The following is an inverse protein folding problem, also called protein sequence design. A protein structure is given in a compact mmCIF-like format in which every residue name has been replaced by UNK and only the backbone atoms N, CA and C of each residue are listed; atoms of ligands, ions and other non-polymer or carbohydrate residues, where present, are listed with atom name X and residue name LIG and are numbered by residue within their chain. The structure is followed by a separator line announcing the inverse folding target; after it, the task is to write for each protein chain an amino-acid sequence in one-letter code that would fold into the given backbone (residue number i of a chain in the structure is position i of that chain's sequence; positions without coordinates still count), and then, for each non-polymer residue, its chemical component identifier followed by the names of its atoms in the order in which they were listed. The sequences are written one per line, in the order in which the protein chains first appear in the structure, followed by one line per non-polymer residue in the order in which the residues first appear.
data_IF_267234269575
#
_entry.id   IF_267234269575
#
_cell.length_a   1.000
_cell.length_b   1.000
_cell.length_c   1.000
_cell.angle_alpha   90.00
_cell.angle_beta   90.00
_cell.angle_gamma   90.00
#
_symmetry.space_group_name_H-M   'P 1'
#
loop_
_entity.id
_entity.type
_entity.pdbx_description
1 polymer ?
#
# COMPACT_ATOMS: atom_id res chain seq x y z
N UNK A 1 0.37 -55.59 35.64
CA UNK A 1 0.87 -56.37 34.35
C UNK A 1 0.28 -55.64 33.02
N UNK A 2 1.16 -55.62 32.25
CA UNK A 2 1.69 -54.90 30.92
C UNK A 2 0.46 -55.12 30.27
N UNK A 3 -0.02 -53.73 29.99
CA UNK A 3 -1.07 -54.13 28.49
C UNK A 3 -0.47 -53.82 27.00
N UNK A 4 0.21 -54.06 26.63
CA UNK A 4 0.59 -53.76 25.06
C UNK A 4 0.17 -52.94 24.48
N UNK A 5 0.15 -51.75 23.35
CA UNK A 5 -0.20 -51.56 22.77
C UNK A 5 -0.25 -52.13 21.12
N UNK A 6 -1.34 -52.29 20.52
CA UNK A 6 -1.06 -52.91 19.26
C UNK A 6 -1.49 -51.71 18.37
N UNK A 7 -0.22 -51.07 17.72
CA UNK A 7 -0.44 -50.43 16.59
C UNK A 7 -1.29 -51.15 15.08
N UNK A 8 -1.97 -50.92 14.75
CA UNK A 8 -2.56 -51.36 13.09
C UNK A 8 -2.35 -50.32 11.94
N UNK A 9 -1.31 -50.52 11.09
CA UNK A 9 -0.75 -49.99 10.33
C UNK A 9 -1.73 -50.44 9.23
N UNK A 10 -2.31 -49.27 8.67
CA UNK A 10 -3.07 -48.73 7.62
C UNK A 10 -2.39 -48.34 6.31
N UNK A 11 -2.00 -49.47 5.49
CA UNK A 11 -0.74 -48.73 4.47
C UNK A 11 -2.49 -48.57 3.47
N UNK A 12 -2.61 -47.31 2.74
CA UNK A 12 -3.41 -47.21 1.75
C UNK A 12 -2.80 -46.98 0.33
N UNK A 13 -3.37 -48.06 -0.58
CA UNK A 13 -2.87 -48.02 -2.00
C UNK A 13 -3.21 -46.81 -3.00
N UNK A 14 -2.37 -45.64 -3.07
CA UNK A 14 -2.93 -44.77 -3.83
C UNK A 14 -3.00 -45.33 -5.05
N UNK A 15 -3.72 -45.96 -5.95
CA UNK A 15 -4.37 -46.36 -7.24
C UNK A 15 -4.22 -44.83 -8.34
N UNK A 16 -2.92 -44.74 -8.75
CA UNK A 16 -3.46 -43.40 -10.01
C UNK A 16 -4.28 -43.78 -10.63
N UNK A 17 -5.45 -43.07 -10.32
CA UNK A 17 -6.10 -42.77 -11.91
C UNK A 17 -6.06 -41.48 -12.47
N UNK A 18 -5.31 -41.73 -13.74
CA UNK A 18 -5.30 -40.81 -14.89
C UNK A 18 -6.10 -40.54 -15.65
N UNK A 19 -7.40 -39.02 -15.04
CA UNK A 19 -8.29 -38.70 -15.67
C UNK A 19 -7.88 -37.09 -16.60
N UNK A 20 -7.30 -37.39 -17.72
CA UNK A 20 -7.12 -36.41 -18.35
C UNK A 20 -7.78 -37.01 -20.56
N UNK A 21 -8.95 -36.80 -20.39
CA UNK A 21 -9.20 -37.34 -21.71
C UNK A 21 -9.63 -35.81 -22.58
N UNK A 22 -8.62 -35.14 -23.07
CA UNK A 22 -8.70 -33.89 -23.53
C UNK A 22 -9.36 -33.99 -25.02
N UNK A 23 -11.05 -33.76 -25.35
CA UNK A 23 -11.79 -33.90 -26.13
C UNK A 23 -13.14 -32.07 -25.91
N UNK A 24 -12.69 -31.41 -26.01
CA UNK A 24 -14.03 -30.78 -26.66
C UNK A 24 -13.23 -29.53 -27.26
N UNK A 25 -14.05 -29.51 -28.08
CA UNK A 25 -13.50 -29.11 -29.88
C UNK A 25 -15.17 -27.87 -29.77
N UNK A 26 -15.20 -26.49 -29.84
CA UNK A 26 -16.26 -25.67 -29.96
C UNK A 26 -15.21 -24.05 -29.98
N UNK A 27 -15.26 -24.37 -31.63
CA UNK A 27 -14.89 -22.86 -32.05
C UNK A 27 -13.90 -21.90 -32.37
N UNK A 28 -12.84 -22.13 -33.03
CA UNK A 28 -11.94 -20.98 -33.42
C UNK A 28 -10.75 -20.34 -32.89
N UNK A 29 -9.71 -21.04 -33.49
CA UNK A 29 -7.78 -21.06 -33.47
C UNK A 29 -7.44 -21.86 -32.18
N UNK A 30 -6.43 -22.39 -32.28
CA UNK A 30 -5.32 -22.96 -31.50
C UNK A 30 -4.47 -21.91 -30.70
N UNK A 31 -5.32 -21.14 -29.69
CA UNK A 31 -4.34 -20.51 -28.66
C UNK A 31 -2.49 -21.65 -28.75
N UNK A 32 -1.77 -21.16 -29.49
CA UNK A 32 -0.53 -21.33 -29.06
C UNK A 32 0.02 -21.12 -27.21
N UNK A 33 -0.31 -22.25 -26.67
CA UNK A 33 0.19 -22.45 -25.23
C UNK A 33 2.04 -22.29 -25.34
N UNK A 34 2.25 -20.74 -25.30
CA UNK A 34 4.07 -20.92 -25.00
C UNK A 34 3.62 -20.70 -23.48
N UNK A 35 4.10 -21.92 -22.82
CA UNK A 35 3.59 -22.81 -21.26
C UNK A 35 4.75 -21.02 -20.78
N UNK A 36 4.42 -20.70 -19.78
CA UNK A 36 4.76 -19.14 -18.94
C UNK A 36 5.96 -20.49 -18.37
N UNK A 37 7.12 -19.52 -19.09
CA UNK A 37 8.61 -19.94 -18.42
C UNK A 37 8.39 -19.19 -17.38
N UNK A 38 8.71 -19.67 -16.05
CA UNK A 38 9.48 -18.97 -14.89
C UNK A 38 11.19 -18.47 -15.26
N UNK A 39 10.78 -16.64 -15.41
CA UNK A 39 12.21 -16.82 -15.68
C UNK A 39 12.89 -15.99 -14.12
N UNK A 40 14.26 -16.68 -13.87
CA UNK A 40 14.68 -16.48 -12.52
C UNK A 40 14.69 -15.48 -11.68
N UNK A 41 14.01 -15.20 -10.59
CA UNK A 41 14.90 -14.59 -9.44
C UNK A 41 15.78 -15.99 -9.39
N UNK A 42 16.88 -15.36 -8.80
CA UNK A 42 17.68 -17.01 -8.21
C UNK A 42 17.18 -17.07 -7.22
N UNK A 43 16.64 -18.96 -6.98
CA UNK A 43 15.78 -19.26 -6.10
C UNK A 43 16.98 -19.18 -4.99
N UNK A 44 17.06 -19.18 -4.34
CA UNK A 44 17.55 -19.58 -2.93
C UNK A 44 16.72 -20.41 -2.43
N UNK A 45 17.11 -21.45 -2.79
CA UNK A 45 16.94 -23.05 -2.17
C UNK A 45 17.90 -23.02 -0.87
N UNK A 46 17.55 -22.26 0.31
CA UNK A 46 17.62 -22.20 1.38
C UNK A 46 16.38 -23.44 1.57
N UNK A 47 16.90 -24.71 2.26
CA UNK A 47 16.30 -25.49 2.86
C UNK A 47 15.66 -24.78 4.33
N UNK A 48 14.11 -24.90 4.28
CA UNK A 48 13.48 -24.61 5.68
C UNK A 48 13.62 -25.57 6.18
N UNK A 49 14.49 -25.69 7.20
CA UNK A 49 14.80 -26.37 7.87
C UNK A 49 14.51 -25.53 9.20
N UNK A 50 13.52 -26.33 9.74
CA UNK A 50 12.30 -25.43 11.00
C UNK A 50 14.09 -24.81 11.94
N UNK A 51 14.22 -23.69 12.46
CA UNK A 51 15.15 -22.74 13.18
C UNK A 51 14.44 -23.29 14.10
N UNK A 52 15.65 -23.98 14.90
CA UNK A 52 15.89 -24.33 16.49
C UNK A 52 15.29 -23.21 16.99
N UNK A 53 14.17 -23.36 17.83
CA UNK A 53 13.15 -22.63 18.58
C UNK A 53 14.31 -21.68 19.94
N UNK A 54 14.29 -20.88 19.70
CA UNK A 54 15.46 -20.59 20.92
C UNK A 54 14.94 -20.26 22.21
N UNK A 55 13.50 -20.81 22.71
CA UNK A 55 13.18 -20.86 23.71
C UNK A 55 12.50 -22.23 23.84
N UNK A 56 12.01 -23.20 24.70
CA UNK A 56 11.08 -24.31 25.17
C UNK A 56 9.97 -23.79 25.49
N UNK A 57 8.92 -24.40 24.36
CA UNK A 57 7.55 -24.10 24.37
C UNK A 57 6.80 -24.76 25.09
N UNK A 58 7.24 -25.62 25.77
CA UNK A 58 6.71 -26.47 26.92
C UNK A 58 6.86 -25.76 28.74
N UNK A 59 8.05 -25.15 27.95
CA UNK A 59 8.23 -24.16 29.45
C UNK A 59 8.04 -22.83 29.47
N UNK A 60 7.24 -21.84 28.59
CA UNK A 60 7.71 -20.77 27.96
C UNK A 60 7.04 -19.72 29.16
N UNK A 61 7.95 -19.27 29.14
CA UNK A 61 7.42 -17.77 30.29
C UNK A 61 7.66 -16.73 29.84
N UNK A 62 7.09 -15.48 29.76
CA UNK A 62 6.97 -14.32 29.18
C UNK A 62 7.87 -13.07 30.53
N UNK A 63 8.43 -12.20 30.61
CA UNK A 63 8.85 -11.35 31.38
C UNK A 63 7.77 -10.79 32.15
N UNK A 64 7.61 -10.24 33.60
CA UNK A 64 6.65 -9.22 34.27
C UNK A 64 6.20 -8.75 33.43
N UNK A 65 5.19 -7.80 33.39
CA UNK A 65 4.43 -6.42 32.34
C UNK A 65 3.72 -5.90 33.53
N UNK A 66 3.40 -4.64 33.47
CA UNK A 66 2.30 -3.92 34.14
C UNK A 66 1.68 -3.31 33.13
N UNK A 67 0.30 -3.57 33.10
CA UNK A 67 -0.83 -3.06 31.67
C UNK A 67 -0.23 -0.98 31.62
N UNK A 68 -0.43 -0.40 32.76
CA UNK A 68 -0.05 0.96 32.35
C UNK A 68 1.11 1.44 31.75
N UNK A 69 2.51 0.48 31.73
CA UNK A 69 3.83 0.30 30.92
C UNK A 69 3.26 0.65 29.27
N UNK A 70 2.10 -0.42 28.97
CA UNK A 70 1.61 -0.82 27.65
C UNK A 70 0.92 0.60 27.16
N UNK A 71 0.36 0.96 28.05
CA UNK A 71 -0.61 2.04 27.55
C UNK A 71 0.29 3.26 27.51
N UNK A 72 1.05 3.59 28.59
CA UNK A 72 2.41 4.64 27.96
C UNK A 72 2.64 4.59 27.41
N UNK A 73 3.55 3.39 26.75
CA UNK A 73 4.25 3.34 25.64
C UNK A 73 3.55 3.60 24.64
N UNK A 74 2.32 2.93 23.90
CA UNK A 74 2.00 3.52 23.21
C UNK A 74 1.00 4.75 22.64
N UNK A 75 0.78 5.65 23.65
CA UNK A 75 0.23 6.96 23.95
C UNK A 75 1.54 7.87 23.87
N UNK A 76 2.75 7.22 23.82
CA UNK A 76 3.89 8.65 24.30
C UNK A 76 3.84 8.00 22.76
N UNK A 77 3.81 7.25 22.15
CA UNK A 77 4.93 7.39 20.79
C UNK A 77 3.73 7.87 19.82
N UNK A 78 2.79 7.58 19.72
CA UNK A 78 1.32 8.25 19.04
C UNK A 78 1.53 9.69 18.96
N UNK A 79 1.60 10.35 21.01
CA UNK A 79 1.22 11.56 20.45
C UNK A 79 2.66 12.07 20.07
N UNK A 80 3.89 11.64 20.11
CA UNK A 80 5.00 12.24 19.49
C UNK A 80 5.12 12.20 17.94
N UNK A 81 4.18 11.01 17.48
CA UNK A 81 3.77 11.27 15.93
C UNK A 81 2.87 12.34 15.58
N UNK A 82 2.55 12.36 16.45
CA UNK A 82 1.14 13.09 16.02
C UNK A 82 1.39 14.80 16.47
N UNK A 83 2.47 15.21 17.06
CA UNK A 83 3.63 16.61 17.49
C UNK A 83 4.07 16.60 15.90
N UNK A 84 5.14 15.61 15.91
CA UNK A 84 5.92 15.54 14.54
C UNK A 84 5.00 15.76 13.16
N UNK A 85 4.05 15.19 13.04
CA UNK A 85 3.56 15.24 11.93
C UNK A 85 2.25 16.34 11.56
N UNK A 86 2.17 17.17 12.70
CA UNK A 86 1.37 17.94 12.93
C UNK A 86 1.68 19.19 11.48
N UNK A 87 3.05 19.04 11.46
CA UNK A 87 3.22 20.01 10.05
C UNK A 87 4.21 19.33 9.33
N UNK A 88 4.44 18.85 8.04
CA UNK A 88 4.78 17.53 7.41
C UNK A 88 5.06 18.70 6.23
N UNK A 89 5.93 17.29 5.16
CA UNK A 89 5.95 17.76 4.39
C UNK A 89 5.11 17.37 2.93
N UNK A 90 4.91 15.95 3.30
CA UNK A 90 3.99 15.44 2.00
C UNK A 90 3.04 14.39 3.15
N UNK A 91 1.41 15.16 2.89
CA UNK A 91 0.60 14.54 3.08
C UNK A 91 -0.03 12.90 2.14
N UNK A 92 -0.25 11.62 2.51
CA UNK A 92 -1.30 10.82 1.57
C UNK A 92 -1.90 10.42 1.68
N UNK A 93 -3.31 10.78 1.00
CA UNK A 93 -4.60 10.43 1.43
C UNK A 93 -5.02 9.25 1.16
N UNK A 94 -4.75 8.25 1.36
CA UNK A 94 -5.68 6.93 1.29
C UNK A 94 -4.52 6.05 0.75
N UNK A 95 -4.23 4.80 1.46
CA UNK A 95 -2.96 3.42 1.65
C UNK A 95 -3.55 2.74 0.43
N UNK A 96 -3.65 2.78 -0.21
CA UNK A 96 -4.38 1.83 -1.56
C UNK A 96 -3.41 1.44 -2.48
N UNK A 97 -2.78 0.65 -3.30
CA UNK A 97 -2.06 0.39 -4.72
C UNK A 97 -1.07 1.97 -4.89
N UNK A 98 -1.79 2.64 -5.43
CA UNK A 98 -1.54 4.28 -5.76
C UNK A 98 -0.67 5.08 -4.34
N UNK A 99 -1.37 4.76 -3.27
CA UNK A 99 -0.82 5.90 -2.33
C UNK A 99 0.19 5.37 -1.90
N UNK A 100 -0.05 3.83 -1.46
CA UNK A 100 1.70 3.04 -1.29
C UNK A 100 2.65 3.07 -2.35
N UNK A 101 2.16 3.27 -3.27
CA UNK A 101 3.13 3.62 -4.51
C UNK A 101 4.25 4.59 -4.13
N UNK A 102 3.42 5.86 -3.90
CA UNK A 102 3.50 7.21 -4.38
C UNK A 102 4.11 7.16 -2.72
N UNK A 103 4.10 6.93 -1.60
CA UNK A 103 5.01 6.58 -0.29
C UNK A 103 6.35 6.49 -0.21
N UNK A 104 5.93 4.83 -0.81
CA UNK A 104 7.57 4.40 -0.82
C UNK A 104 8.64 5.02 -1.95
N UNK A 105 8.01 5.50 -3.15
CA UNK A 105 9.09 6.44 -4.22
C UNK A 105 9.34 7.55 -3.38
N UNK A 106 8.32 8.03 -2.89
CA UNK A 106 8.95 9.55 -2.41
C UNK A 106 9.88 9.08 -0.66
N UNK A 107 9.42 7.88 -0.07
CA UNK A 107 10.41 7.78 1.12
C UNK A 107 11.92 7.21 0.59
N UNK A 108 12.23 7.02 -0.90
CA UNK A 108 13.74 6.70 -0.93
C UNK A 108 14.44 8.38 -0.41
N UNK A 109 13.42 9.31 -0.75
CA UNK A 109 14.47 10.25 -0.07
C UNK A 109 14.29 10.32 1.32
N UNK A 110 15.32 10.31 2.36
CA UNK A 110 14.94 10.29 3.46
C UNK A 110 14.86 11.87 4.36
N UNK A 111 15.03 12.74 3.45
CA UNK A 111 14.85 14.17 4.30
C UNK A 111 13.44 14.56 3.91
N UNK A 112 12.62 14.07 3.76
CA UNK A 112 10.79 14.36 3.55
C UNK A 112 10.41 13.56 4.59
N UNK A 113 9.85 14.11 5.32
CA UNK A 113 8.67 13.42 6.52
C UNK A 113 7.16 13.17 5.47
N UNK A 114 6.91 11.87 5.82
CA UNK A 114 5.59 11.83 4.86
C UNK A 114 4.47 10.64 5.99
N UNK A 115 3.52 11.84 6.29
CA UNK A 115 2.33 11.59 6.84
C UNK A 115 1.37 10.32 5.43
N UNK A 116 0.99 9.40 5.97
CA UNK A 116 -0.17 8.83 5.27
C UNK A 116 -1.48 8.45 6.08
N UNK A 117 -2.55 9.53 5.76
CA UNK A 117 -4.18 9.29 6.44
C UNK A 117 -4.80 8.11 5.81
N UNK A 118 -5.19 6.91 7.15
CA UNK A 118 -5.77 5.74 6.09
C UNK A 118 -7.14 5.52 7.00
N UNK A 119 -8.39 6.04 5.93
CA UNK A 119 -9.40 5.65 7.15
C UNK A 119 -9.56 4.25 7.56
N UNK A 120 -9.54 3.55 6.44
CA UNK A 120 -9.59 1.90 7.01
C UNK A 120 -8.20 1.54 8.27
N UNK A 121 -8.92 0.89 8.99
CA UNK A 121 -8.10 0.27 9.82
C UNK A 121 -6.62 -1.06 9.61
N UNK A 122 -7.41 -1.65 8.21
CA UNK A 122 -6.44 -1.70 7.43
C UNK A 122 -5.85 -0.95 5.99
N UNK A 123 -5.08 -1.00 5.84
CA UNK A 123 -4.37 -0.43 4.30
C UNK A 123 -4.17 -1.14 3.65
N UNK A 124 -3.85 -0.95 2.28
CA UNK A 124 -4.10 -1.48 1.33
C UNK A 124 -4.92 -1.24 0.08
N UNK A 125 -5.91 -0.96 0.14
CA UNK A 125 -7.51 -0.47 -0.16
C UNK A 125 -7.65 -1.62 -1.06
N UNK A 126 -7.95 -1.59 -2.31
CA UNK A 126 -8.71 -2.50 -3.25
C UNK A 126 -7.45 -3.42 -3.70
N UNK A 127 -6.01 -3.70 -3.30
CA UNK A 127 -5.23 -4.03 -3.59
C UNK A 127 -4.46 -5.43 -2.74
N UNK A 128 -5.81 -5.87 -1.91
CA UNK A 128 -5.47 -7.15 -1.06
C UNK A 128 -6.15 -8.13 -2.15
N UNK A 129 -6.97 -8.05 -3.58
CA UNK A 129 -7.89 -9.47 -4.40
C UNK A 129 -7.25 -8.99 -5.85
N UNK A 130 -7.52 -9.58 -6.51
CA UNK A 130 -7.53 -9.28 -8.08
C UNK A 130 -9.70 -9.13 -8.34
N UNK A 131 -9.95 -9.68 -9.63
CA UNK A 131 -11.58 -9.30 -9.67
C UNK A 131 -11.95 -10.82 -9.13
N UNK A 132 -13.27 -10.05 -8.71
CA UNK A 132 -14.24 -10.74 -8.70
C UNK A 132 -13.72 -11.98 -7.10
N UNK A 133 -13.15 -11.27 -6.17
CA UNK A 133 -12.55 -12.12 -5.12
C UNK A 133 -11.64 -12.98 -5.67
N UNK A 134 -10.92 -13.35 -6.97
CA UNK A 134 -9.73 -13.69 -7.01
C UNK A 134 -8.62 -13.23 -6.67
N UNK A 135 -7.63 -14.33 -6.40
CA UNK A 135 -5.97 -13.84 -5.56
C UNK A 135 -5.20 -13.60 -7.01
N UNK A 136 -4.83 -13.73 -7.91
CA UNK A 136 -3.88 -13.12 -8.47
C UNK A 136 -4.07 -11.62 -9.06
N UNK A 137 -2.83 -11.05 -9.10
CA UNK A 137 -2.70 -9.42 -9.40
C UNK A 137 -2.05 -9.47 -10.95
N UNK A 138 -2.83 -8.81 -11.67
CA UNK A 138 -2.31 -8.75 -13.27
C UNK A 138 -1.82 -7.53 -13.53
N UNK A 139 -0.58 -6.97 -13.79
CA UNK A 139 0.53 -5.80 -14.16
C UNK A 139 0.83 -5.95 -15.73
N UNK A 140 0.23 -4.88 -16.01
CA UNK A 140 0.77 -4.63 -17.71
C UNK A 140 1.84 -4.48 -17.33
N UNK A 141 3.46 -4.65 -18.61
CA UNK A 141 4.20 -4.17 -18.88
C UNK A 141 3.92 -2.53 -18.96
N UNK A 142 5.34 -2.06 -19.12
CA UNK A 142 6.61 -2.47 -18.42
C UNK A 142 6.43 -1.65 -16.74
N UNK A 143 5.15 -2.31 -16.16
CA UNK A 143 5.16 -2.06 -14.19
C UNK A 143 5.85 -2.95 -14.02
N UNK A 144 6.27 -4.15 -14.39
CA UNK A 144 6.77 -5.75 -13.54
C UNK A 144 7.91 -4.57 -13.16
N UNK A 145 8.90 -4.21 -13.33
CA UNK A 145 10.04 -3.04 -13.41
C UNK A 145 10.04 -2.75 -12.06
N UNK A 146 8.84 -2.04 -11.84
CA UNK A 146 8.49 -1.50 -10.21
C UNK A 146 8.64 -3.17 -9.31
N UNK A 147 8.19 -4.24 -10.01
CA UNK A 147 8.03 -5.42 -9.24
C UNK A 147 8.97 -5.95 -8.49
N UNK A 148 10.61 -5.44 -9.50
CA UNK A 148 11.47 -6.20 -9.65
C UNK A 148 12.26 -5.34 -8.42
N UNK A 149 12.21 -3.95 -8.84
CA UNK A 149 12.73 -2.72 -7.41
C UNK A 149 12.34 -3.66 -6.36
N UNK A 150 10.72 -3.58 -5.94
CA UNK A 150 10.33 -4.80 -4.79
C UNK A 150 10.48 -5.79 -4.30
N UNK A 151 11.59 -6.46 -5.18
CA UNK A 151 11.45 -7.92 -5.10
C UNK A 151 10.81 -8.80 -5.38
N UNK A 152 9.47 -8.95 -5.58
CA UNK A 152 7.98 -9.26 -5.92
C UNK A 152 8.08 -10.19 -6.82
N UNK A 153 7.93 -11.66 -6.91
CA UNK A 153 7.78 -13.01 -7.89
C UNK A 153 7.07 -12.50 -8.39
N UNK A 154 6.90 -12.76 -10.13
CA UNK A 154 5.62 -12.96 -11.04
C UNK A 154 6.13 -13.82 -12.08
N UNK A 155 4.87 -14.43 -12.18
CA UNK A 155 4.87 -15.44 -13.87
C UNK A 155 4.89 -14.27 -14.99
N UNK A 156 5.77 -14.55 -15.86
CA UNK A 156 5.98 -14.03 -17.31
C UNK A 156 4.90 -14.05 -17.97
N UNK A 157 4.33 -13.55 -18.81
CA UNK A 157 3.81 -13.60 -19.81
C UNK A 157 4.07 -12.89 -21.15
N UNK A 158 3.40 -12.11 -22.10
CA UNK A 158 4.22 -11.85 -22.90
C UNK A 158 4.03 -10.66 -22.67
N UNK A 159 3.17 -9.74 -22.45
CA UNK A 159 2.55 -7.98 -22.91
C UNK A 159 2.27 -7.40 -20.92
N UNK A 160 2.07 -8.71 -19.98
CA UNK A 160 2.09 -8.50 -19.00
C UNK A 160 2.46 -9.68 -17.97
N UNK A 161 2.51 -9.26 -16.65
CA UNK A 161 3.39 -10.51 -15.22
C UNK A 161 1.76 -10.61 -14.27
N UNK A 162 1.83 -11.50 -13.47
CA UNK A 162 0.92 -11.69 -12.82
C UNK A 162 1.88 -12.23 -11.51
N UNK A 163 1.18 -12.00 -10.57
CA UNK A 163 1.82 -12.28 -8.88
C UNK A 163 0.44 -12.88 -8.45
N UNK A 164 1.23 -14.02 -7.92
CA UNK A 164 0.26 -15.35 -7.44
C UNK A 164 -0.67 -14.49 -6.78
N UNK A 165 -0.57 -13.92 -6.00
CA UNK A 165 -1.50 -13.30 -5.21
C UNK A 165 -1.84 -11.42 -4.75
N UNK A 166 -2.57 -10.34 -5.21
CA UNK A 166 -2.16 -9.06 -4.89
C UNK A 166 -1.81 -8.96 -3.70
N UNK A 167 -2.48 -9.73 -2.04
CA UNK A 167 -2.02 -9.40 -0.95
C UNK A 167 -0.18 -9.79 -0.81
N UNK A 168 0.78 -10.59 -1.91
CA UNK A 168 2.16 -10.12 -1.88
C UNK A 168 2.38 -8.71 -2.24
N UNK A 169 2.04 -8.73 -3.43
CA UNK A 169 2.27 -7.05 -3.71
C UNK A 169 2.19 -6.15 -3.21
N UNK A 170 1.22 -6.17 -1.98
CA UNK A 170 0.39 -5.15 -1.38
C UNK A 170 0.88 -5.44 0.20
N UNK A 171 1.78 -6.42 0.62
CA UNK A 171 1.91 -6.74 1.91
C UNK A 171 3.75 -6.46 1.96
N UNK A 172 4.21 -6.64 0.95
CA UNK A 172 5.64 -6.20 0.05
C UNK A 172 5.87 -5.00 0.55
N UNK A 173 5.26 -4.21 -0.51
CA UNK A 173 5.45 -2.71 -0.52
C UNK A 173 5.29 -2.24 0.77
N UNK A 174 4.62 -2.50 1.80
CA UNK A 174 3.88 -1.89 2.94
C UNK A 174 4.76 -2.66 4.34
N UNK A 175 5.30 -3.49 4.12
CA UNK A 175 6.62 -3.51 4.93
C UNK A 175 8.18 -2.73 4.62
N UNK A 176 8.22 -3.12 3.23
CA UNK A 176 9.53 -1.81 2.83
C UNK A 176 9.02 -0.76 3.09
N UNK A 177 7.97 0.21 2.86
CA UNK A 177 7.57 1.27 3.56
C UNK A 177 7.51 1.86 4.56
N UNK A 178 6.88 0.76 5.50
CA UNK A 178 7.02 1.32 6.92
C UNK A 178 8.06 0.96 7.79
N UNK A 179 8.34 0.52 6.96
CA UNK A 179 10.45 0.25 8.00
C UNK A 179 11.41 1.49 7.19
N UNK A 180 10.48 2.34 6.80
CA UNK A 180 10.97 3.87 6.75
C UNK A 180 11.07 4.90 7.90
N UNK A 181 12.21 5.49 8.40
CA UNK A 181 12.12 6.15 9.68
C UNK A 181 11.36 7.61 9.23
N UNK A 182 11.46 8.20 8.50
CA UNK A 182 10.66 9.20 7.91
C UNK A 182 8.83 8.90 7.44
N UNK A 183 8.39 7.64 7.36
CA UNK A 183 7.41 7.59 6.78
C UNK A 183 6.27 7.40 8.36
N UNK A 184 5.07 7.83 8.64
CA UNK A 184 3.89 6.95 9.42
C UNK A 184 2.81 7.15 9.05
N UNK A 185 2.57 5.97 8.92
CA UNK A 185 0.98 6.08 8.75
C UNK A 185 0.20 5.61 9.84
N UNK A 186 -1.44 6.59 9.78
CA UNK A 186 -2.36 6.61 10.42
C UNK A 186 -3.54 6.37 10.16
N UNK A 187 -3.45 4.76 10.19
CA UNK A 187 -4.72 4.15 9.64
C UNK A 187 -5.85 4.87 10.55
N UNK A 188 -7.38 4.41 10.56
CA UNK A 188 -8.12 4.46 11.47
C UNK A 188 -8.28 5.81 11.45
N UNK A 189 -7.93 7.14 10.54
CA UNK A 189 -7.64 7.98 10.58
C UNK A 189 -8.30 8.85 8.91
N UNK A 190 -9.43 9.14 9.04
CA UNK A 190 -10.53 10.03 7.98
C UNK A 190 -10.03 11.46 7.72
N UNK A 191 -9.45 11.88 6.24
CA UNK A 191 -9.58 13.15 5.55
C UNK A 191 -11.01 13.79 5.69
N UNK A 192 -11.04 14.64 5.89
CA UNK A 192 -12.60 14.60 6.08
C UNK A 192 -12.88 15.90 5.09
N UNK A 193 -11.92 16.90 5.28
CA UNK A 193 -11.61 18.21 4.70
C UNK A 193 -10.66 18.85 4.33
N UNK A 194 -10.27 19.80 3.83
CA UNK A 194 -8.53 20.44 3.52
C UNK A 194 -8.40 21.32 4.14
N UNK A 195 -7.29 21.73 4.30
CA UNK A 195 -6.71 23.08 4.45
C UNK A 195 -7.07 23.84 3.45
N UNK A 196 -7.09 25.15 2.95
CA UNK A 196 -6.93 25.77 1.72
C UNK A 196 -6.98 27.57 2.61
N UNK A 197 -5.64 27.95 2.26
CA UNK A 197 -5.30 29.34 2.66
C UNK A 197 -4.91 30.00 0.99
N UNK A 198 -5.47 30.85 0.65
CA UNK A 198 -5.42 31.89 -0.22
C UNK A 198 -5.46 30.87 -1.57
N UNK A 199 -6.11 30.15 -2.45
CA UNK A 199 -6.46 29.22 -3.08
C UNK A 199 -5.43 27.72 -3.43
N UNK A 200 -4.52 27.72 -2.42
CA UNK A 200 -3.82 26.38 -2.16
C UNK A 200 -4.20 25.59 -1.12
N UNK A 201 -4.39 24.58 -1.35
CA UNK A 201 -4.08 23.57 -0.39
C UNK A 201 -2.76 23.47 0.40
N UNK A 202 -3.21 23.26 1.83
CA UNK A 202 -1.85 23.26 2.80
C UNK A 202 -2.00 22.69 3.59
N UNK A 203 -2.73 21.28 3.96
CA UNK A 203 -3.00 20.41 4.73
C UNK A 203 -4.33 19.53 4.57
N UNK A 204 -4.57 18.89 6.03
CA UNK A 204 -5.45 17.80 5.65
C UNK A 204 -6.48 18.49 7.27
N UNK A 205 -7.75 18.39 7.30
CA UNK A 205 -8.56 18.15 8.20
C UNK A 205 -8.60 16.67 8.38
N UNK A 206 -8.28 16.38 9.80
CA UNK A 206 -8.16 14.79 10.23
C UNK A 206 -9.56 14.30 11.44
N UNK A 207 -10.15 13.32 11.18
CA UNK A 207 -10.85 12.72 12.55
C UNK A 207 -10.37 11.37 12.65
N UNK A 208 -10.86 10.64 13.88
CA UNK A 208 -10.71 9.03 13.26
C UNK A 208 -12.02 8.71 12.38
N UNK A 209 -11.90 7.66 11.69
CA UNK A 209 -12.69 7.24 11.02
C UNK A 209 -14.42 6.96 11.37
N UNK A 210 -14.10 6.46 12.75
CA UNK A 210 -15.50 6.24 13.18
C UNK A 210 -16.33 7.51 13.19
N UNK A 211 -15.49 8.59 13.82
CA UNK A 211 -15.98 9.96 14.24
C UNK A 211 -17.05 10.42 13.01
N UNK A 212 -16.17 10.18 11.97
CA UNK A 212 -16.37 10.65 10.31
C UNK A 212 -17.92 9.80 10.16
N UNK A 213 -17.83 8.72 10.22
CA UNK A 213 -18.63 8.09 9.72
C UNK A 213 -20.25 8.26 10.68
N UNK A 214 -19.97 9.44 11.86
CA UNK A 214 -21.35 9.04 12.69
C UNK A 214 -21.25 10.29 13.52
N UNK A 215 -21.22 11.74 12.92
CA UNK A 215 -21.15 13.28 13.09
C UNK A 215 -23.10 13.11 13.46
N UNK A 216 -23.91 12.37 12.93
CA UNK A 216 -25.82 12.70 12.68
C UNK A 216 -25.58 11.80 14.16
N UNK A 217 -25.13 10.87 14.91
CA UNK A 217 -25.80 9.84 15.77
C UNK A 217 -24.84 10.32 17.59
N UNK A 218 -24.05 11.89 17.53
CA UNK A 218 -23.53 11.73 18.63
C UNK A 218 -23.34 13.52 18.59
N UNK A 219 -23.22 13.78 20.04
CA UNK A 219 -22.88 15.60 19.96
C UNK A 219 -21.64 15.69 18.81
N UNK A 220 -21.15 17.15 18.41
CA UNK A 220 -20.57 17.70 17.75
C UNK A 220 -19.38 17.02 17.94
N UNK A 221 -18.45 16.48 17.29
CA UNK A 221 -16.86 16.07 17.84
C UNK A 221 -15.86 16.60 16.64
N UNK A 222 -15.36 17.86 16.68
CA UNK A 222 -14.83 18.80 16.22
C UNK A 222 -13.41 17.63 15.86
N UNK A 223 -13.05 17.91 14.36
CA UNK A 223 -11.67 17.31 14.01
C UNK A 223 -10.72 17.64 14.24
N UNK A 224 -9.44 17.05 14.04
CA UNK A 224 -7.96 17.73 13.75
C UNK A 224 -7.48 17.83 12.87
N UNK A 225 -6.31 18.41 12.75
CA UNK A 225 -5.38 19.34 11.59
C UNK A 225 -4.19 19.05 11.46
N UNK A 226 -4.01 18.93 10.15
CA UNK A 226 -2.18 18.30 9.90
C UNK A 226 -2.28 19.58 8.47
N UNK A 227 -1.01 20.00 8.98
CA UNK A 227 -0.27 20.97 7.98
C UNK A 227 0.40 20.46 7.00
N UNK A 228 0.83 20.63 5.45
CA UNK A 228 1.32 19.93 4.43
C UNK A 228 1.70 20.41 3.58
N UNK A 229 2.88 20.91 2.87
CA UNK A 229 3.73 21.71 1.91
C UNK A 229 2.67 20.91 0.41
N UNK A 230 2.99 19.77 -0.09
CA UNK A 230 1.94 18.97 -0.76
C UNK A 230 1.33 18.16 0.12
N UNK A 231 0.08 17.84 -0.89
CA UNK A 231 -1.22 16.61 -0.62
C UNK A 231 -1.17 15.81 -1.71
N UNK A 232 -1.28 14.71 -1.45
CA UNK A 232 -1.01 14.20 -2.57
C UNK A 232 -2.63 12.73 -1.74
N UNK A 233 -4.02 13.01 -3.26
CA UNK A 233 -4.81 12.00 -3.13
C UNK A 233 -4.58 11.17 -3.63
N UNK A 234 -4.78 10.27 -3.04
CA UNK A 234 -5.21 8.65 -3.51
C UNK A 234 -6.31 8.19 -3.14
N UNK A 235 -7.74 8.48 -3.08
CA UNK A 235 -9.12 7.77 -2.73
C UNK A 235 -9.90 6.67 -3.25
N UNK A 236 -9.12 6.54 -4.47
CA UNK A 236 -9.83 5.36 -5.09
C UNK A 236 -10.87 6.20 -5.69
N UNK A 237 -12.03 5.56 -6.27
CA UNK A 237 -13.45 5.65 -6.64
C UNK A 237 -14.21 4.88 -5.67
N UNK A 238 -14.42 4.28 -4.70
CA UNK A 238 -15.62 3.23 -4.24
C UNK A 238 -15.63 3.45 -2.75
N UNK A 239 -16.61 2.87 -2.93
CA UNK A 239 -17.06 3.36 -0.89
C UNK A 239 -17.60 4.82 -0.10
N UNK A 240 -17.66 4.72 0.83
CA UNK A 240 -18.71 5.96 1.07
C UNK A 240 -17.48 7.11 1.23
N UNK A 241 -15.72 6.72 1.33
CA UNK A 241 -14.56 7.69 1.38
C UNK A 241 -13.97 7.29 -0.17
N UNK A 242 -15.01 6.92 -1.19
CA UNK A 242 -14.01 7.66 -2.73
C UNK A 242 -14.17 8.70 -3.20
N UNK A 243 -13.12 9.20 -3.63
CA UNK A 243 -12.55 9.86 -4.09
C UNK A 243 -12.93 11.45 -3.58
N UNK A 244 -12.57 11.48 -2.35
CA UNK A 244 -13.21 12.42 -1.17
C UNK A 244 -11.97 13.58 -1.48
N UNK A 245 -11.36 13.91 -2.12
CA UNK A 245 -10.35 15.02 -2.20
C UNK A 245 -10.71 15.57 -3.48
N UNK A 246 -10.92 14.88 -4.67
CA UNK A 246 -11.47 15.88 -5.78
C UNK A 246 -13.37 16.05 -5.36
N UNK A 247 -13.59 15.31 -4.72
CA UNK A 247 -15.13 15.85 -4.51
C UNK A 247 -14.88 16.77 -3.36
N UNK A 248 -14.54 16.89 -2.89
CA UNK A 248 -14.38 18.21 -1.87
C UNK A 248 -13.55 19.37 -2.59
N UNK A 249 -12.69 19.27 -3.57
CA UNK A 249 -12.45 20.32 -4.42
C UNK A 249 -13.26 21.12 -5.01
N UNK A 250 -14.24 20.15 -5.54
CA UNK A 250 -15.31 20.70 -6.45
C UNK A 250 -16.38 21.54 -5.12
N UNK A 251 -16.82 20.71 -4.19
CA UNK A 251 -17.47 21.70 -3.32
C UNK A 251 -17.25 22.83 -2.83
N UNK A 252 -16.13 22.92 -2.49
CA UNK A 252 -15.55 24.45 -2.55
C UNK A 252 -15.62 25.19 -3.57
N UNK A 253 -15.42 24.68 -4.51
CA UNK A 253 -15.10 26.07 -5.95
C UNK A 253 -14.12 25.88 -6.27
N UNK A 254 -13.16 24.60 -6.30
CA UNK A 254 -11.69 25.12 -6.55
C UNK A 254 -11.26 24.48 -8.38
N UNK A 255 -12.33 23.69 -8.04
CA UNK A 255 -12.60 22.80 -9.52
C UNK A 255 -14.27 22.92 -10.00
N UNK A 256 -14.64 23.12 -11.29
CA UNK A 256 -15.75 23.34 -11.92
C UNK A 256 -16.69 21.67 -11.51
N UNK A 257 -15.60 20.85 -12.11
CA UNK A 257 -16.74 19.67 -12.17
C UNK A 257 -15.82 18.32 -12.11
N UNK A 258 -16.51 17.62 -11.42
CA UNK A 258 -16.04 16.28 -11.24
C UNK A 258 -16.87 15.20 -12.19
N UNK A 259 -16.61 15.03 -13.56
CA UNK A 259 -17.66 14.46 -14.37
C UNK A 259 -17.92 12.97 -13.82
N UNK A 260 -17.03 12.45 -13.07
CA UNK A 260 -17.19 10.80 -12.50
C UNK A 260 -16.62 9.56 -13.51
N UNK A 261 -16.01 8.46 -13.26
CA UNK A 261 -15.21 7.58 -13.91
C UNK A 261 -16.49 6.94 -15.09
N UNK A 262 -15.50 6.68 -16.26
CA UNK A 262 -16.86 6.36 -17.29
C UNK A 262 -16.45 4.78 -17.12
N UNK A 263 -17.04 3.76 -17.66
CA UNK A 263 -17.18 2.39 -18.92
C UNK A 263 -15.63 1.90 -18.58
N UNK A 264 -15.32 0.89 -18.49
CA UNK A 264 -14.11 -0.29 -18.16
C UNK A 264 -13.62 -0.07 -19.87
N UNK A 265 -12.33 0.49 -19.96
CA UNK A 265 -11.68 0.02 -21.32
C UNK A 265 -10.05 0.22 -20.67
N UNK A 266 -9.70 -0.96 -19.90
CA UNK A 266 -8.26 -0.96 -19.83
C UNK A 266 -6.85 -0.29 -21.15
N UNK A 267 -6.96 -0.81 -21.89
CA UNK A 267 -5.99 -0.33 -22.75
C UNK A 267 -6.28 1.63 -22.55
N UNK A 268 -7.58 2.10 -22.90
CA UNK A 268 -7.34 3.68 -22.55
C UNK A 268 -7.02 3.88 -21.16
N UNK A 269 -7.92 3.30 -20.63
CA UNK A 269 -7.78 3.61 -19.14
C UNK A 269 -6.41 3.84 -18.27
N UNK A 270 -5.61 2.54 -18.28
CA UNK A 270 -4.28 2.50 -18.03
C UNK A 270 -3.15 3.99 -18.34
N UNK A 271 -3.30 4.02 -19.76
CA UNK A 271 -2.46 5.34 -20.19
C UNK A 271 -2.98 6.51 -19.67
N UNK A 272 -4.71 6.41 -19.76
CA UNK A 272 -4.81 7.78 -19.73
C UNK A 272 -4.31 8.73 -17.82
N UNK A 273 -4.86 7.47 -16.85
CA UNK A 273 -4.44 7.51 -15.17
C UNK A 273 -3.54 7.80 -15.15
N UNK A 274 -2.09 6.92 -15.60
CA UNK A 274 -0.76 7.55 -15.54
C UNK A 274 -0.24 8.89 -16.24
N UNK A 275 -0.67 9.50 -17.55
CA UNK A 275 -0.89 10.59 -18.15
C UNK A 275 -1.48 11.64 -17.20
N UNK A 276 -2.58 11.39 -16.80
CA UNK A 276 -3.32 12.76 -15.73
C UNK A 276 -3.22 12.46 -14.60
N UNK A 277 -2.69 11.73 -13.90
CA UNK A 277 -2.00 11.96 -12.35
C UNK A 277 -1.12 13.27 -12.74
N UNK A 278 -1.47 14.61 -11.82
CA UNK A 278 -0.79 15.80 -11.96
C UNK A 278 -0.93 16.83 -10.73
N UNK A 279 -0.47 17.58 -10.73
CA UNK A 279 -0.80 18.63 -9.00
C UNK A 279 -2.28 19.45 -9.98
N UNK A 280 -3.28 19.10 -9.66
CA UNK A 280 -4.61 19.62 -9.75
C UNK A 280 -5.41 20.82 -9.26
N UNK A 281 -4.70 21.36 -8.15
CA UNK A 281 -4.93 22.89 -7.66
C UNK A 281 -3.37 22.83 -6.71
N UNK A 282 -3.32 24.05 -6.99
CA UNK A 282 -1.95 24.24 -6.03
C UNK A 282 -1.82 23.93 -4.95
N UNK A 283 -0.54 22.81 -4.18
CA UNK A 283 -0.92 22.17 -3.27
C UNK A 283 -1.58 20.69 -3.52
N UNK A 284 -2.05 20.53 -4.04
CA UNK A 284 -2.79 18.86 -3.87
C UNK A 284 -2.52 18.16 -5.60
N UNK A 285 -2.48 17.12 -5.41
CA UNK A 285 -1.70 16.49 -6.40
C UNK A 285 -2.93 15.22 -6.47
N UNK A 286 -3.30 14.94 -7.31
CA UNK A 286 -4.26 13.57 -7.49
C UNK A 286 -3.59 12.47 -8.01
N UNK A 287 -3.58 10.82 -7.97
CA UNK A 287 -3.35 10.05 -7.97
C UNK A 287 -4.01 8.57 -8.02
N UNK A 288 -3.55 7.78 -9.06
CA UNK A 288 -4.82 6.33 -9.08
C UNK A 288 -6.37 6.76 -9.60
N UNK A 289 -6.80 5.76 -9.03
CA UNK A 289 -7.93 5.91 -9.64
C UNK A 289 -9.21 7.43 -9.32
N UNK A 290 -9.01 7.87 -8.45
CA UNK A 290 -9.54 9.43 -8.14
C UNK A 290 -9.16 10.13 -9.57
N UNK A 291 -8.07 9.97 -10.12
CA UNK A 291 -8.08 10.79 -11.46
C UNK A 291 -9.11 10.55 -12.59
N UNK A 292 -9.34 9.18 -12.53
CA UNK A 292 -10.73 9.13 -13.18
C UNK A 292 -12.13 9.69 -12.62
N UNK A 293 -12.08 10.11 -11.20
CA UNK A 293 -13.16 10.78 -11.59
C UNK A 293 -13.41 12.09 -11.77
N UNK A 294 -12.43 12.83 -11.47
CA UNK A 294 -11.70 14.09 -11.97
C UNK A 294 -11.90 14.46 -13.26
N UNK A 295 -11.06 13.18 -14.25
CA UNK A 295 -11.33 13.86 -15.38
C UNK A 295 -12.10 12.71 -16.57
N UNK A 296 -12.95 12.18 -16.03
CA UNK A 296 -13.98 11.36 -16.74
C UNK A 296 -13.44 10.05 -17.55
N UNK A 297 -11.95 9.60 -16.67
CA UNK A 297 -11.38 9.12 -17.41
C UNK A 297 -12.07 7.09 -17.65
N UNK A 298 -12.10 6.31 -18.39
CA UNK A 298 -12.51 5.09 -18.43
C UNK A 298 -12.08 4.24 -17.27
N UNK A 299 -12.27 3.32 -16.38
CA UNK A 299 -11.92 2.73 -15.80
C UNK A 299 -11.36 1.35 -15.90
N UNK A 300 -10.39 0.47 -15.37
CA UNK A 300 -9.70 -0.76 -15.92
C UNK A 300 -9.50 -1.86 -15.15
N UNK A 301 -10.78 -1.56 -14.14
CA UNK A 301 -10.81 -3.23 -13.46
C UNK A 301 -9.70 -3.62 -12.75
N UNK A 302 -9.66 -5.16 -13.18
CA UNK A 302 -8.79 -5.95 -12.19
C UNK A 302 -7.18 -5.78 -12.98
N UNK A 303 -6.86 -4.79 -13.23
CA UNK A 303 -5.59 -4.43 -13.52
C UNK A 303 -4.81 -3.51 -12.85
N UNK A 304 -3.74 -3.64 -12.47
CA UNK A 304 -2.98 -2.68 -11.36
C UNK A 304 -1.68 -2.11 -11.64
N UNK A 305 -1.19 -2.15 -13.07
CA UNK A 305 -0.30 -1.23 -13.81
C UNK A 305 0.11 -0.02 -13.60
N UNK A 306 -1.52 0.77 -13.53
CA UNK A 306 -1.55 1.93 -13.70
C UNK A 306 -1.48 2.97 -12.21
N UNK A 307 -1.36 1.35 -11.76
CA UNK A 307 -1.80 2.23 -10.30
C UNK A 307 -0.64 2.61 -9.13
N UNK A 308 0.31 1.60 -9.72
CA UNK A 308 1.95 1.33 -9.33
C UNK A 308 2.39 2.71 -10.26
N UNK A 309 2.33 3.11 -11.48
CA UNK A 309 3.20 4.24 -11.95
C UNK A 309 2.37 5.51 -11.84
N UNK A 310 1.27 5.22 -11.68
CA UNK A 310 0.84 6.67 -11.68
C UNK A 310 1.09 7.05 -9.81
N UNK A 311 1.26 6.03 -9.10
CA UNK A 311 2.13 6.47 -7.71
C UNK A 311 3.13 6.65 -7.89
N UNK A 312 4.59 6.69 -8.79
CA UNK A 312 5.96 6.89 -8.78
C UNK A 312 5.31 8.01 -9.21
N UNK A 313 4.64 8.06 -10.54
CA UNK A 313 4.28 9.86 -10.88
C UNK A 313 4.41 10.37 -10.17
N UNK A 314 3.26 10.73 -9.26
CA UNK A 314 2.89 11.42 -8.24
C UNK A 314 3.61 11.69 -7.26
N UNK A 315 4.79 10.57 -6.81
CA UNK A 315 5.91 11.13 -5.89
C UNK A 315 6.79 12.10 -6.43
N UNK A 316 7.29 11.65 -7.98
CA UNK A 316 8.06 12.58 -8.84
C UNK A 316 7.66 13.92 -9.25
N UNK A 317 6.02 14.15 -9.34
CA UNK A 317 5.61 15.69 -8.71
C UNK A 317 5.63 16.43 -7.51
N UNK A 318 5.80 15.51 -6.37
CA UNK A 318 5.56 16.09 -4.82
C UNK A 318 7.11 16.32 -5.13
N UNK A 319 7.82 15.65 -5.54
CA UNK A 319 9.56 16.36 -5.30
C UNK A 319 9.22 17.47 -5.95
N UNK A 320 9.09 17.32 -7.56
CA UNK A 320 9.08 18.74 -8.13
C UNK A 320 8.26 19.74 -7.16
N UNK A 321 7.39 19.44 -6.35
CA UNK A 321 6.41 20.70 -6.14
C UNK A 321 7.03 21.20 -5.00
N UNK A 322 8.17 20.39 -3.73
CA UNK A 322 9.27 20.61 -2.65
C UNK A 322 10.60 21.33 -3.74
N UNK A 323 10.71 21.44 -4.60
CA UNK A 323 11.96 21.94 -5.16
C UNK A 323 13.11 21.01 -5.58
N UNK A 324 12.92 19.68 -5.43
CA UNK A 324 13.55 18.51 -5.08
C UNK A 324 14.03 17.80 -6.38
N UNK A 325 15.01 17.26 -6.25
CA UNK A 325 15.55 16.45 -7.60
C UNK A 325 14.33 15.38 -7.73
N UNK A 326 14.05 15.15 -9.51
CA UNK A 326 12.65 14.69 -9.63
C UNK A 326 12.84 13.82 -11.07
N UNK A 327 12.72 12.82 -11.68
CA UNK A 327 12.37 12.01 -12.43
C UNK A 327 11.70 13.37 -14.05
N UNK A 328 10.84 13.79 -13.74
CA UNK A 328 10.21 14.81 -14.42
C UNK A 328 10.66 16.07 -15.18
N UNK A 329 11.76 16.73 -14.23
CA UNK A 329 12.60 17.98 -14.80
C UNK A 329 14.09 16.79 -15.22
N UNK A 330 14.27 15.73 -15.32
CA UNK A 330 15.46 15.26 -16.22
C UNK A 330 16.83 14.96 -14.95
N UNK A 331 16.21 15.57 -13.76
CA UNK A 331 17.47 15.86 -12.25
C UNK A 331 17.79 14.85 -11.42
N UNK A 332 17.03 13.86 -12.15
CA UNK A 332 17.23 12.61 -10.95
C UNK A 332 18.11 11.55 -11.48
N UNK A 333 19.14 11.42 -10.81
CA UNK A 333 20.68 10.41 -10.67
C UNK A 333 20.09 9.47 -10.12
N UNK A 334 18.82 8.26 -9.89
CA UNK A 334 18.77 7.65 -9.89
C UNK A 334 19.52 6.57 -8.17
N UNK A 335 20.25 7.72 -7.59
CA UNK A 335 21.42 7.57 -6.59
C UNK A 335 20.87 8.62 -5.27
N UNK A 336 19.93 8.73 -4.87
CA UNK A 336 19.40 9.20 -3.72
C UNK A 336 20.43 7.97 -2.94
N UNK A 337 21.65 8.15 -1.99
CA UNK A 337 22.22 6.89 -1.63
C UNK A 337 21.26 5.95 -0.55
N UNK A 338 21.51 4.43 -0.87
CA UNK A 338 20.81 3.70 -0.46
C UNK A 338 21.38 3.93 1.26
N UNK A 339 20.67 4.42 2.01
CA UNK A 339 20.94 4.32 3.39
C UNK A 339 19.99 2.97 3.62
N UNK A 340 20.91 2.08 3.66
CA UNK A 340 20.37 0.72 4.73
C UNK A 340 20.23 1.02 6.03
N UNK A 341 18.95 0.75 6.06
CA UNK A 341 18.36 0.76 7.69
C UNK A 341 19.57 -0.40 8.11
N UNK A 342 20.18 -0.40 8.45
CA UNK A 342 20.68 -1.55 9.48
C UNK A 342 20.07 -1.51 10.75
N UNK A 343 19.65 -2.79 10.80
CA UNK A 343 18.37 -3.18 11.69
C UNK A 343 19.09 -3.08 12.80
N UNK A 344 19.17 -2.25 13.53
CA UNK A 344 19.05 -2.34 15.05
C UNK A 344 18.95 -2.53 15.73
N UNK A 345 18.67 -4.03 15.94
CA UNK A 345 18.17 -4.46 17.09
C UNK A 345 18.43 -3.90 18.19
N UNK A 346 17.56 -3.26 19.02
CA UNK A 346 17.81 -2.79 20.78
C UNK A 346 17.73 -3.68 21.22
N UNK A 347 19.33 -4.19 21.40
CA UNK A 347 19.59 -4.59 22.90
C UNK A 347 19.68 -3.94 24.10
N UNK A 348 18.58 -4.22 24.53
CA UNK A 348 18.92 -3.30 25.61
C UNK A 348 19.87 -3.43 26.89
N UNK A 349 20.98 -3.10 26.83
CA UNK A 349 21.50 -2.92 28.44
C UNK A 349 21.38 -1.51 29.04
N UNK A 350 20.97 -2.35 30.41
CA UNK A 350 20.81 -1.52 31.18
C UNK A 350 20.52 -2.37 32.21
N UNK A 351 21.79 -3.06 32.89
CA UNK A 351 21.47 -3.30 34.53
C UNK A 351 21.49 -2.19 35.77
N UNK A 352 20.24 -1.91 36.06
CA UNK A 352 20.04 -1.51 37.57
C UNK A 352 19.42 -1.80 38.02
N UNK A 353 20.36 -2.83 38.38
CA UNK A 353 19.81 -3.55 40.12
C UNK A 353 19.77 -2.75 40.93
N UNK A 354 18.63 -2.48 41.16
CA UNK A 354 18.02 -1.84 42.56
C UNK A 354 17.56 -3.16 43.55
N UNK A 355 18.65 -2.75 45.08
CA UNK A 355 18.53 -3.65 46.11
C UNK A 355 17.50 -3.17 46.65
N UNK A 356 16.50 -3.03 47.46
CA UNK A 356 15.35 -3.68 48.42
C UNK A 356 14.45 -2.01 48.51
#
# INVERSE_FOLDING_TARGET
SSMAAMATTFTSSISKYTFFDNKSTFYGSPINQRAAQPVKSTAQNSPITMSAVPYNLDSFTFQPIKESIVSREMTRRYMMDMITYADTDVVIVGAGSAGLSCAYELSKNPDINIAIIEQSVSPGGGAWLGGQLFSAMVVRKPAHKFLDELEIEYDEADDYVVIKHAALFTSTIMSKLLARPNVKLFNAVAAEDLIVKGGRVGGVVTNWALVSMNHDTQSCMDPNVMEAKVVVSSCGHDGPFGATGVKRLKSIGMIDSVPGMKALDMNAAEDAIVRLTREIVPGMIVTGMEVAEIDGSPRMGPTFGAMMISGQKAAHLALRALGLPNALDGNYNGSLKSAQPDFVLASLESDETCDA
#
